data_IF_945199596159
#
_entry.id   IF_945199596159
#
_cell.length_a   1.000
_cell.length_b   1.000
_cell.length_c   1.000
_cell.angle_alpha   90.00
_cell.angle_beta   90.00
_cell.angle_gamma   90.00
#
_symmetry.space_group_name_H-M   'P 1'
#
loop_
_entity.id
_entity.type
_entity.pdbx_description
1 polymer ?
#
# COMPACT_ATOMS: atom_id res chain seq x y z
N UNK A 1 -40.13 32.14 -66.85
CA UNK A 1 -38.97 31.81 -65.62
C UNK A 1 -40.05 31.27 -64.54
N UNK A 2 -39.29 30.05 -63.86
CA UNK A 2 -40.63 29.65 -62.83
C UNK A 2 -41.33 29.82 -61.92
N UNK A 3 -42.56 29.27 -61.77
CA UNK A 3 -43.19 28.52 -60.82
C UNK A 3 -42.74 28.95 -59.13
N UNK A 4 -43.77 28.99 -58.09
CA UNK A 4 -45.37 28.96 -58.11
C UNK A 4 -45.31 29.51 -56.15
N UNK A 5 -46.69 30.04 -56.29
CA UNK A 5 -47.03 30.13 -54.73
C UNK A 5 -47.02 29.26 -53.87
N UNK A 6 -47.36 29.66 -52.48
CA UNK A 6 -48.36 28.69 -51.54
C UNK A 6 -48.13 29.15 -50.13
N UNK A 7 -48.99 29.47 -49.41
CA UNK A 7 -48.45 29.79 -47.97
C UNK A 7 -48.35 28.66 -46.92
N UNK A 8 -47.74 29.20 -45.69
CA UNK A 8 -47.83 28.40 -44.92
C UNK A 8 -48.10 29.00 -42.91
N UNK A 9 -49.32 28.92 -42.87
CA UNK A 9 -49.87 29.35 -41.07
C UNK A 9 -48.90 29.01 -40.06
N UNK A 10 -48.81 29.47 -39.40
CA UNK A 10 -49.32 28.63 -37.67
C UNK A 10 -48.22 27.51 -37.05
N UNK A 11 -47.33 27.37 -36.20
CA UNK A 11 -46.94 26.39 -35.73
C UNK A 11 -46.19 27.11 -34.19
N UNK A 12 -46.86 26.96 -33.37
CA UNK A 12 -45.61 27.26 -32.20
C UNK A 12 -45.51 25.74 -31.91
N UNK A 13 -44.12 25.63 -32.25
CA UNK A 13 -43.56 24.77 -31.42
C UNK A 13 -42.93 24.82 -30.04
N UNK A 14 -43.66 24.05 -28.95
CA UNK A 14 -42.96 24.18 -28.16
C UNK A 14 -42.21 22.67 -27.97
N UNK A 15 -41.21 22.99 -27.71
CA UNK A 15 -39.93 22.39 -27.99
C UNK A 15 -39.88 21.58 -26.60
N UNK A 16 -40.46 20.71 -25.80
CA UNK A 16 -40.36 20.04 -24.80
C UNK A 16 -39.12 19.68 -24.42
N UNK A 17 -37.83 20.16 -23.77
CA UNK A 17 -36.75 19.54 -23.09
C UNK A 17 -36.86 18.34 -22.80
N UNK A 18 -36.56 17.55 -23.29
CA UNK A 18 -36.56 16.12 -22.56
C UNK A 18 -35.64 16.14 -21.83
N UNK A 19 -35.56 16.67 -20.50
CA UNK A 19 -34.77 16.23 -19.46
C UNK A 19 -34.39 14.83 -19.58
N UNK A 20 -32.91 14.29 -20.29
CA UNK A 20 -32.78 12.88 -20.02
C UNK A 20 -32.40 13.23 -18.05
N UNK A 21 -32.80 11.24 -18.04
CA UNK A 21 -32.58 11.43 -16.46
C UNK A 21 -30.98 11.41 -16.18
N UNK A 22 -30.68 12.22 -15.33
CA UNK A 22 -29.24 11.80 -14.75
C UNK A 22 -29.14 10.99 -14.06
N UNK A 23 -28.82 9.95 -14.57
CA UNK A 23 -28.45 8.54 -13.82
C UNK A 23 -27.62 8.93 -12.59
N UNK A 24 -28.77 9.51 -11.72
CA UNK A 24 -27.77 9.82 -10.16
C UNK A 24 -27.34 8.29 -9.93
N UNK A 25 -25.92 8.00 -10.23
CA UNK A 25 -24.82 6.70 -10.34
C UNK A 25 -25.31 6.30 -8.63
N UNK A 26 -25.99 5.11 -8.68
CA UNK A 26 -26.25 4.93 -7.45
C UNK A 26 -24.80 4.54 -6.93
N UNK A 27 -23.59 5.50 -6.11
CA UNK A 27 -22.66 4.72 -5.81
C UNK A 27 -23.02 3.23 -4.79
N UNK A 28 -22.98 2.51 -5.31
CA UNK A 28 -23.08 1.26 -5.02
C UNK A 28 -22.61 1.24 -3.47
N UNK A 29 -22.85 1.10 -2.13
CA UNK A 29 -23.07 1.39 -1.07
C UNK A 29 -22.04 -0.44 -0.87
N UNK A 30 -21.03 -0.71 -1.19
CA UNK A 30 -20.14 -1.30 -0.52
C UNK A 30 -20.06 -1.58 0.96
N UNK A 31 -20.30 -3.37 1.18
CA UNK A 31 -20.21 -3.65 2.79
C UNK A 31 -19.05 -2.95 3.13
N UNK A 32 -18.93 -3.00 4.43
CA UNK A 32 -17.33 -2.63 5.59
C UNK A 32 -16.49 -3.95 5.11
N UNK A 33 -17.05 -5.13 4.97
CA UNK A 33 -16.62 -6.34 4.58
C UNK A 33 -15.46 -6.22 3.29
N UNK A 34 -16.25 -5.99 2.21
CA UNK A 34 -15.75 -5.86 0.22
C UNK A 34 -14.52 -4.33 0.59
N UNK A 35 -14.96 -3.15 1.63
CA UNK A 35 -13.70 -2.19 1.49
C UNK A 35 -12.56 -2.43 2.11
N UNK A 36 -12.84 -3.24 3.67
CA UNK A 36 -11.95 -4.13 3.74
C UNK A 36 -11.31 -5.05 2.73
N UNK A 37 -11.77 -5.94 2.37
CA UNK A 37 -11.10 -6.81 1.30
C UNK A 37 -10.31 -6.09 -0.22
N UNK A 38 -11.07 -5.33 -0.58
CA UNK A 38 -10.49 -4.17 -1.57
C UNK A 38 -9.47 -3.26 -0.94
N UNK A 39 -9.15 -2.88 0.60
CA UNK A 39 -8.13 -2.05 1.24
C UNK A 39 -7.09 -3.00 1.20
N UNK A 40 -7.31 -4.37 1.33
CA UNK A 40 -6.38 -5.53 1.52
C UNK A 40 -5.78 -5.97 0.60
N UNK A 41 -6.42 -5.84 -0.34
CA UNK A 41 -6.26 -6.16 -1.88
C UNK A 41 -4.88 -5.12 -2.40
N UNK A 42 -5.61 -3.77 -2.38
CA UNK A 42 -4.76 -2.47 -2.74
C UNK A 42 -4.09 -2.00 -2.59
N UNK A 43 -3.59 -1.71 -0.95
CA UNK A 43 -2.68 -0.76 -0.29
C UNK A 43 -1.52 -1.09 -0.73
N UNK A 44 -0.77 -2.39 -1.43
CA UNK A 44 0.18 -2.03 -1.86
C UNK A 44 0.79 -1.93 -3.54
N UNK A 45 -0.33 -1.19 -4.10
CA UNK A 45 -0.20 -1.19 -5.43
C UNK A 45 0.84 -0.83 -6.29
N UNK A 46 1.01 0.19 -5.12
CA UNK A 46 2.22 1.33 -5.25
C UNK A 46 3.61 0.81 -4.71
N UNK A 47 3.82 -0.10 -3.62
CA UNK A 47 4.71 -0.61 -2.74
C UNK A 47 6.05 -0.22 -3.72
N UNK A 48 5.88 -0.77 -5.13
CA UNK A 48 7.27 -0.22 -5.92
C UNK A 48 7.80 0.78 -5.95
N UNK A 49 7.28 1.74 -5.57
CA UNK A 49 7.68 3.27 -5.29
C UNK A 49 8.51 3.87 -4.45
N UNK A 50 8.54 3.33 -3.50
CA UNK A 50 8.83 3.76 -1.55
C UNK A 50 10.26 3.62 -1.67
N UNK A 51 10.66 4.52 -1.18
CA UNK A 51 12.43 4.48 -1.39
C UNK A 51 12.95 5.98 -2.63
N UNK A 52 14.55 5.85 -2.81
CA UNK A 52 14.37 6.87 -3.44
C UNK A 52 15.16 6.29 -5.09
N UNK A 53 15.07 7.02 -6.00
CA UNK A 53 15.13 6.96 -7.60
C UNK A 53 15.70 7.83 -7.94
N UNK A 54 16.57 8.08 -8.87
CA UNK A 54 17.00 8.36 -10.11
C UNK A 54 16.44 8.31 -11.37
N UNK A 55 15.93 9.04 -12.16
CA UNK A 55 15.15 8.85 -13.48
C UNK A 55 15.82 9.61 -14.54
N UNK A 56 15.60 9.20 -15.85
CA UNK A 56 15.76 9.63 -16.97
C UNK A 56 14.51 9.91 -18.17
N UNK A 57 14.08 11.26 -18.59
CA UNK A 57 13.17 11.26 -19.29
C UNK A 57 12.58 12.12 -20.60
N UNK A 58 12.01 11.58 -21.33
CA UNK A 58 12.26 12.35 -22.84
C UNK A 58 10.30 12.98 -22.88
N UNK A 59 10.20 13.89 -22.69
CA UNK A 59 9.49 14.80 -23.77
C UNK A 59 9.05 15.48 -24.32
N UNK A 60 8.12 15.39 -25.59
CA UNK A 60 8.00 15.76 -26.84
C UNK A 60 7.71 17.75 -26.58
N UNK A 61 7.96 18.19 -25.06
CA UNK A 61 7.81 19.52 -25.17
C UNK A 61 8.75 20.20 -24.53
N UNK A 62 9.76 19.47 -23.63
CA UNK A 62 10.72 19.28 -23.03
C UNK A 62 12.03 19.03 -23.44
N UNK A 63 12.29 18.07 -24.33
CA UNK A 63 13.17 17.37 -24.91
C UNK A 63 13.80 16.08 -23.42
N UNK A 64 15.34 15.67 -23.32
CA UNK A 64 15.47 15.09 -22.24
C UNK A 64 15.61 15.56 -21.15
N UNK A 65 15.53 14.73 -20.04
CA UNK A 65 16.21 15.48 -18.77
C UNK A 65 15.98 14.07 -17.59
N UNK A 66 16.57 14.99 -16.60
CA UNK A 66 16.68 13.87 -15.36
C UNK A 66 16.24 14.54 -14.35
N UNK A 67 16.13 13.63 -13.40
CA UNK A 67 15.78 13.71 -12.03
C UNK A 67 15.97 12.64 -10.86
N UNK A 68 15.23 13.17 -9.66
CA UNK A 68 15.18 11.93 -8.01
C UNK A 68 13.75 12.13 -8.06
N UNK A 69 13.22 10.99 -7.50
CA UNK A 69 12.20 10.68 -7.34
C UNK A 69 12.22 9.93 -5.71
N UNK A 70 11.25 10.48 -4.56
CA UNK A 70 11.63 9.70 -3.57
C UNK A 70 10.20 9.66 -2.86
N UNK A 71 9.87 8.10 -2.37
CA UNK A 71 8.39 8.07 -1.64
C UNK A 71 8.72 7.65 -0.59
N UNK A 72 7.46 7.73 0.56
CA UNK A 72 7.39 7.10 1.85
C UNK A 72 5.87 6.53 2.26
N UNK A 73 5.91 5.33 2.68
CA UNK A 73 4.96 5.08 3.51
C UNK A 73 4.31 5.86 4.40
N UNK A 74 3.27 6.49 4.64
CA UNK A 74 2.84 7.19 5.81
C UNK A 74 2.30 6.05 6.89
N UNK A 75 2.35 6.18 7.96
CA UNK A 75 1.34 5.64 8.62
C UNK A 75 0.05 4.82 8.52
N UNK A 76 -1.00 5.88 8.47
CA UNK A 76 -2.44 5.91 7.62
C UNK A 76 -2.29 4.72 6.10
N UNK A 77 -0.98 4.11 5.86
CA UNK A 77 -1.28 3.63 4.50
C UNK A 77 -1.00 4.16 3.37
N UNK A 78 -1.39 5.65 3.38
CA UNK A 78 -1.01 6.37 2.45
C UNK A 78 0.66 6.64 1.73
N UNK A 79 0.19 7.00 0.56
CA UNK A 79 2.27 7.20 0.04
C UNK A 79 2.14 8.88 -0.41
N UNK A 80 3.35 9.46 0.25
CA UNK A 80 3.50 10.40 0.34
C UNK A 80 4.73 10.76 -1.13
N UNK A 81 5.09 11.25 -2.15
CA UNK A 81 6.09 11.18 -3.22
C UNK A 81 6.40 12.67 -3.75
N UNK A 82 7.88 12.56 -3.71
CA UNK A 82 8.52 14.06 -4.20
C UNK A 82 9.14 13.78 -5.21
N UNK A 83 8.75 14.52 -6.49
CA UNK A 83 9.34 14.34 -7.60
C UNK A 83 10.05 15.70 -8.64
N UNK A 84 11.74 15.81 -8.22
CA UNK A 84 12.18 16.94 -8.68
C UNK A 84 12.97 16.42 -10.44
N UNK A 85 13.02 17.39 -11.11
CA UNK A 85 13.50 17.60 -12.29
C UNK A 85 14.79 18.53 -12.23
N UNK A 86 16.53 18.22 -12.26
CA UNK A 86 17.33 18.71 -12.41
C UNK A 86 17.55 18.95 -13.05
N UNK A 87 18.51 20.49 -12.75
CA UNK A 87 19.21 21.06 -13.98
C UNK A 87 20.51 20.44 -14.41
N UNK A 88 20.99 21.07 -15.32
CA UNK A 88 22.76 20.35 -15.73
C UNK A 88 23.52 20.12 -14.36
N UNK A 89 23.80 21.48 -14.04
CA UNK A 89 24.37 21.16 -12.61
C UNK A 89 23.87 20.76 -11.00
N UNK A 90 22.92 20.02 -11.17
CA UNK A 90 22.27 19.56 -10.14
C UNK A 90 21.04 20.54 -9.21
N UNK A 91 20.79 21.38 -10.04
CA UNK A 91 20.13 22.59 -9.04
C UNK A 91 18.45 21.93 -9.51
N UNK A 92 17.35 21.85 -8.72
CA UNK A 92 16.10 21.58 -8.65
C UNK A 92 15.48 22.50 -9.56
N UNK A 93 14.84 22.01 -10.89
CA UNK A 93 14.56 23.05 -11.72
C UNK A 93 12.75 22.82 -11.75
N UNK A 94 11.93 21.92 -11.43
CA UNK A 94 10.93 22.03 -11.19
C UNK A 94 10.98 20.34 -9.78
N UNK A 95 9.77 20.83 -9.12
CA UNK A 95 9.65 20.06 -7.70
C UNK A 95 8.02 20.08 -7.53
N UNK A 96 7.33 18.89 -7.50
CA UNK A 96 5.63 18.12 -7.15
C UNK A 96 5.97 17.59 -6.11
N UNK A 97 4.77 17.45 -5.15
CA UNK A 97 4.86 16.45 -4.16
C UNK A 97 3.53 15.99 -4.34
N UNK A 98 3.42 14.50 -4.40
CA UNK A 98 2.25 13.85 -4.62
C UNK A 98 1.71 13.06 -3.43
N UNK A 99 0.33 12.95 -2.82
CA UNK A 99 -0.22 12.43 -2.06
C UNK A 99 -1.30 11.71 -3.07
N UNK A 100 -1.08 10.04 -2.11
CA UNK A 100 -1.30 8.85 -2.95
C UNK A 100 -2.44 8.20 -2.00
N UNK A 101 -3.72 7.76 -2.06
CA UNK A 101 -4.95 7.17 -1.26
C UNK A 101 -5.27 6.47 -1.36
N UNK A 102 -5.41 5.35 -1.09
CA UNK A 102 -6.44 3.64 -1.76
C UNK A 102 -8.02 4.84 -1.18
N UNK A 103 -8.83 4.69 -2.28
CA UNK A 103 -10.13 4.92 -1.79
C UNK A 103 -10.78 4.02 -1.70
N UNK A 104 -10.96 2.82 -0.37
CA UNK A 104 -11.75 1.75 -0.34
C UNK A 104 -13.66 1.84 -0.72
N UNK A 105 -13.93 2.65 -0.71
CA UNK A 105 -15.09 3.11 -0.82
C UNK A 105 -15.48 3.38 -2.46
N UNK A 106 -14.71 3.23 -3.22
CA UNK A 106 -14.78 3.90 -4.66
C UNK A 106 -13.92 3.03 -5.52
N UNK A 107 -12.62 2.18 -4.73
CA UNK A 107 -12.18 0.98 -5.13
C UNK A 107 -11.48 1.52 -6.44
N UNK A 108 -10.66 2.36 -6.11
CA UNK A 108 -9.28 3.11 -6.33
C UNK A 108 -8.08 3.78 -5.58
N UNK A 109 -7.64 4.34 -6.21
CA UNK A 109 -6.14 5.13 -5.79
C UNK A 109 -6.89 6.74 -6.02
N UNK A 110 -6.82 7.40 -5.66
CA UNK A 110 -6.81 8.89 -5.55
C UNK A 110 -5.52 9.55 -5.52
N UNK A 111 -5.39 10.52 -6.03
CA UNK A 111 -4.15 11.23 -6.47
C UNK A 111 -4.20 12.80 -6.46
N UNK A 112 -3.67 13.85 -5.40
CA UNK A 112 -3.38 14.92 -5.95
C UNK A 112 -2.00 15.29 -5.20
N UNK A 113 -1.38 16.25 -6.45
CA UNK A 113 -0.34 16.72 -7.06
C UNK A 113 -0.09 18.25 -5.68
N UNK A 114 0.52 18.48 -5.53
CA UNK A 114 0.57 19.98 -5.06
C UNK A 114 2.47 20.71 -5.22
N UNK A 115 2.20 22.04 -5.82
CA UNK A 115 3.49 22.30 -6.71
C UNK A 115 3.81 23.90 -5.16
N UNK A 116 5.02 23.90 -4.88
CA UNK A 116 5.37 24.89 -4.07
C UNK A 116 4.48 26.52 -4.10
N UNK A 117 4.05 27.31 -3.50
CA UNK A 117 3.60 28.07 -3.67
C UNK A 117 2.37 28.44 -4.57
N UNK A 118 1.84 27.17 -5.39
CA UNK A 118 1.15 27.35 -6.09
C UNK A 118 -0.14 26.46 -5.94
N UNK A 119 -0.03 25.85 -4.98
CA UNK A 119 -1.48 24.77 -4.17
C UNK A 119 -1.99 23.10 -5.01
N UNK A 120 -3.29 22.95 -5.22
CA UNK A 120 -3.01 21.94 -5.79
C UNK A 120 -3.14 22.26 -7.19
N UNK A 121 -2.20 21.54 -8.05
CA UNK A 121 -1.83 21.55 -9.32
C UNK A 121 -2.18 20.30 -9.89
N UNK A 122 -2.66 18.91 -9.05
CA UNK A 122 -3.13 18.00 -10.02
C UNK A 122 -3.67 16.94 -9.21
N UNK A 123 -4.82 16.42 -10.27
CA UNK A 123 -5.58 15.11 -9.27
C UNK A 123 -6.08 14.32 -10.28
N UNK A 124 -6.27 13.06 -9.84
CA UNK A 124 -5.92 11.71 -10.50
C UNK A 124 -6.56 10.74 -9.96
N UNK A 125 -6.81 9.59 -10.84
CA UNK A 125 -7.19 8.27 -9.92
C UNK A 125 -6.28 7.20 -10.59
N UNK A 126 -6.18 6.23 -10.22
CA UNK A 126 -5.43 4.85 -10.00
C UNK A 126 -5.84 3.42 -9.90
N UNK A 127 -5.40 2.61 -11.00
CA UNK A 127 -6.46 1.49 -10.82
C UNK A 127 -4.98 0.46 -11.24
N UNK A 128 -4.57 -0.74 -10.33
CA UNK A 128 -4.06 -1.69 -10.80
C UNK A 128 -4.54 -2.53 -12.15
N UNK A 129 -3.86 -2.73 -13.06
CA UNK A 129 -4.68 -3.64 -14.50
C UNK A 129 -3.51 -4.57 -14.26
N UNK A 130 -3.59 -5.83 -14.47
CA UNK A 130 -2.66 -6.70 -14.37
C UNK A 130 -1.24 -6.28 -13.63
N UNK A 131 0.04 -6.67 -14.85
CA UNK A 131 1.00 -6.00 -14.26
C UNK A 131 1.24 -4.77 -14.12
N UNK A 132 0.26 -3.66 -14.85
CA UNK A 132 0.40 -2.02 -14.71
C UNK A 132 -0.32 -1.57 -13.85
N UNK A 133 0.17 -0.38 -13.17
CA UNK A 133 -0.34 0.63 -12.51
C UNK A 133 -0.91 1.73 -13.41
N UNK A 134 -1.96 2.05 -13.84
CA UNK A 134 -2.85 2.87 -14.96
C UNK A 134 -3.34 4.06 -13.86
N UNK A 135 -3.04 5.13 -14.46
CA UNK A 135 -3.34 6.61 -13.92
C UNK A 135 -4.04 7.35 -14.87
N UNK A 136 -5.57 8.24 -14.65
CA UNK A 136 -5.42 8.85 -15.16
C UNK A 136 -5.63 10.35 -14.31
N UNK A 137 -4.96 11.62 -14.70
CA UNK A 137 -4.58 12.88 -13.97
C UNK A 137 -4.79 14.15 -14.69
N UNK A 138 -5.36 15.08 -14.25
CA UNK A 138 -5.56 15.97 -15.03
C UNK A 138 -4.38 17.13 -14.27
N UNK A 139 -3.75 18.04 -15.11
CA UNK A 139 -2.31 18.50 -14.35
C UNK A 139 -2.30 20.03 -15.08
N UNK A 140 -2.15 20.68 -13.71
CA UNK A 140 -2.11 22.66 -14.06
C UNK A 140 -4.19 22.90 -13.52
N UNK A 141 -4.56 22.01 -12.76
CA UNK A 141 -6.08 22.56 -12.51
C UNK A 141 -6.54 23.93 -12.26
N UNK A 142 -5.12 24.55 -11.79
CA UNK A 142 -5.63 26.36 -11.26
C UNK A 142 -5.40 26.87 -13.00
N UNK A 143 -4.97 26.58 -13.64
CA UNK A 143 -4.33 27.13 -15.09
C UNK A 143 -5.71 27.29 -16.05
N UNK A 144 -5.46 28.23 -16.73
CA UNK A 144 -6.53 28.58 -17.89
C UNK A 144 -6.33 27.21 -18.80
N UNK A 145 -5.70 26.25 -19.05
CA UNK A 145 -5.89 25.52 -19.93
C UNK A 145 -5.17 24.20 -19.09
N UNK A 146 -5.98 23.25 -18.46
CA UNK A 146 -5.15 22.01 -17.96
C UNK A 146 -5.19 20.98 -18.85
N UNK A 147 -4.16 20.03 -18.71
CA UNK A 147 -4.06 18.98 -19.89
C UNK A 147 -4.24 17.78 -19.30
N UNK A 148 -5.26 16.74 -19.74
CA UNK A 148 -5.57 15.30 -19.20
C UNK A 148 -4.16 14.26 -19.29
N UNK A 149 -4.09 13.38 -18.58
CA UNK A 149 -2.68 12.66 -19.16
C UNK A 149 -3.60 11.02 -18.11
N UNK A 150 -3.23 9.81 -19.83
CA UNK A 150 -3.17 8.80 -19.30
C UNK A 150 -1.93 8.10 -19.04
N UNK A 151 -1.64 8.40 -17.82
CA UNK A 151 -0.26 7.45 -17.20
C UNK A 151 -0.24 5.71 -16.81
N UNK A 152 0.91 5.52 -17.86
CA UNK A 152 0.99 3.71 -17.08
C UNK A 152 2.50 3.51 -16.50
N UNK A 153 2.92 3.22 -15.30
CA UNK A 153 3.83 2.29 -14.81
C UNK A 153 3.87 0.92 -15.12
N UNK A 154 4.95 0.37 -15.72
CA UNK A 154 5.10 -1.11 -17.09
C UNK A 154 6.62 -1.53 -16.23
N UNK A 155 6.45 -3.01 -16.41
CA UNK A 155 8.20 -3.40 -16.81
C UNK A 155 8.27 -2.75 -14.69
N UNK A 156 7.67 -3.60 -14.07
CA UNK A 156 7.90 -2.76 -12.50
C UNK A 156 8.55 -3.91 -11.73
N UNK A 157 9.74 -3.55 -11.85
CA UNK A 157 11.15 -4.63 -10.63
C UNK A 157 11.57 -4.30 -9.80
N UNK A 158 12.12 -4.69 -8.42
CA UNK A 158 12.18 -4.55 -7.67
C UNK A 158 13.37 -2.93 -7.72
N UNK A 159 13.80 -3.03 -8.51
CA UNK A 159 14.84 -2.13 -9.08
C UNK A 159 14.79 -0.93 -10.18
N UNK A 160 13.57 -1.02 -10.63
CA UNK A 160 13.86 -0.63 -12.33
C UNK A 160 12.13 -0.34 -12.42
N UNK A 161 11.40 0.49 -12.97
CA UNK A 161 10.37 0.73 -13.29
C UNK A 161 10.12 1.56 -14.72
N UNK A 162 9.44 1.27 -15.73
CA UNK A 162 9.19 2.46 -16.84
C UNK A 162 8.07 2.94 -16.27
N UNK A 163 7.68 4.69 -16.81
CA UNK A 163 6.45 5.45 -16.55
C UNK A 163 6.42 5.81 -18.42
N UNK A 164 4.61 6.08 -18.82
CA UNK A 164 5.14 6.58 -20.21
C UNK A 164 3.56 7.21 -19.96
N UNK A 165 3.41 8.53 -20.48
CA UNK A 165 2.23 9.21 -20.59
C UNK A 165 1.95 9.64 -21.83
N UNK A 166 0.58 8.94 -22.36
CA UNK A 166 -0.45 10.02 -23.14
C UNK A 166 -0.41 11.12 -22.78
N UNK A 167 -0.67 12.61 -23.73
CA UNK A 167 -1.62 13.53 -23.10
C UNK A 167 -2.80 14.44 -24.51
N UNK A 168 -3.62 14.86 -23.43
CA UNK A 168 -4.47 15.58 -24.26
C UNK A 168 -4.32 16.77 -23.43
N UNK A 169 -4.56 18.12 -24.60
CA UNK A 169 -4.71 19.57 -23.75
C UNK A 169 -5.85 19.83 -24.72
N UNK A 170 -7.00 19.02 -25.31
CA UNK A 170 -8.41 19.81 -26.05
C UNK A 170 -9.70 19.45 -25.00
N UNK A 171 -9.17 18.65 -23.82
CA UNK A 171 -10.35 18.33 -23.08
C UNK A 171 -10.63 16.20 -23.31
N UNK A 172 -9.58 15.49 -23.53
CA UNK A 172 -9.41 14.18 -24.47
C UNK A 172 -10.36 14.33 -25.88
N UNK A 173 -10.21 14.96 -26.73
CA UNK A 173 -10.76 14.73 -27.66
C UNK A 173 -9.06 14.24 -28.87
N UNK A 174 -8.08 14.79 -28.56
CA UNK A 174 -6.72 14.04 -29.45
C UNK A 174 -5.95 14.29 -28.18
N UNK A 175 -4.96 12.91 -28.23
CA UNK A 175 -4.16 12.29 -27.74
C UNK A 175 -2.84 12.03 -28.11
N UNK A 176 -1.87 12.86 -27.97
CA UNK A 176 -0.08 13.08 -28.62
C UNK A 176 0.41 11.12 -27.44
N UNK A 177 0.40 10.54 -27.92
CA UNK A 177 0.85 9.03 -27.54
C UNK A 177 2.34 9.46 -27.24
N UNK A 178 2.60 8.64 -26.31
CA UNK A 178 4.11 8.51 -25.92
C UNK A 178 4.81 10.19 -26.11
N UNK A 179 3.76 10.99 -24.73
CA UNK A 179 3.82 12.49 -24.90
C UNK A 179 5.38 12.77 -23.78
N UNK A 180 5.35 11.97 -22.90
CA UNK A 180 6.48 11.57 -22.13
C UNK A 180 6.80 10.13 -21.70
N UNK A 181 8.10 9.81 -21.21
CA UNK A 181 8.59 8.62 -21.03
C UNK A 181 9.70 8.57 -19.93
N UNK A 182 9.47 7.58 -19.28
CA UNK A 182 10.33 8.17 -17.49
C UNK A 182 10.81 6.45 -17.54
N UNK A 183 12.53 6.64 -17.63
CA UNK A 183 12.97 5.30 -17.22
C UNK A 183 13.21 5.49 -15.10
N UNK A 184 13.17 5.16 -14.33
CA UNK A 184 13.74 4.62 -13.18
C UNK A 184 13.96 3.62 -12.74
N UNK A 185 15.38 4.00 -12.13
CA UNK A 185 16.04 3.27 -10.94
C UNK A 185 16.21 3.95 -9.77
N UNK A 186 16.33 2.99 -8.87
CA UNK A 186 16.21 2.73 -7.34
C UNK A 186 17.92 2.84 -6.81
N UNK A 187 17.75 3.79 -5.64
CA UNK A 187 19.04 4.21 -5.24
C UNK A 187 19.03 4.13 -3.68
N UNK A 188 17.84 3.74 -3.40
CA UNK A 188 17.61 3.68 -2.14
C UNK A 188 16.88 2.59 -1.12
N UNK A 189 16.68 2.22 -0.49
CA UNK A 189 16.21 1.26 0.11
C UNK A 189 14.22 1.61 0.45
N UNK A 190 13.18 1.03 0.45
CA UNK A 190 11.82 1.30 0.54
C UNK A 190 12.02 1.90 2.06
N UNK A 191 11.16 3.26 2.34
CA UNK A 191 11.16 4.05 3.25
C UNK A 191 9.73 4.52 3.73
N UNK A 192 9.53 4.20 5.32
CA UNK A 192 8.25 4.59 5.80
C UNK A 192 8.43 5.31 6.53
N UNK A 193 7.55 6.93 7.02
CA UNK A 193 7.67 7.55 8.10
C UNK A 193 6.50 7.43 9.36
N UNK A 194 7.03 7.34 10.45
CA UNK A 194 6.12 7.06 11.36
C UNK A 194 4.76 8.08 11.67
N UNK A 195 4.28 7.89 12.87
CA UNK A 195 3.29 8.70 13.20
C UNK A 195 4.18 10.20 13.12
N UNK A 196 2.97 11.39 12.47
CA UNK A 196 3.46 12.46 12.82
C UNK A 196 3.25 13.15 14.23
N UNK A 197 2.48 12.51 14.44
CA UNK A 197 1.78 12.80 16.14
C UNK A 197 1.24 11.82 16.91
N UNK A 198 1.78 11.91 17.98
CA UNK A 198 1.97 10.87 19.03
C UNK A 198 0.74 11.55 20.27
N UNK A 199 -0.38 10.58 19.74
CA UNK A 199 -1.38 10.51 20.56
C UNK A 199 -1.07 9.41 21.55
N UNK A 200 -1.97 9.69 23.11
CA UNK A 200 -2.00 8.29 23.93
C UNK A 200 -2.42 7.31 23.00
N UNK A 201 -2.35 6.39 22.78
CA UNK A 201 -3.17 5.00 21.77
C UNK A 201 -4.14 5.29 22.40
N UNK A 202 -5.07 5.49 21.55
CA UNK A 202 -6.69 5.10 21.60
C UNK A 202 -6.79 3.50 21.43
N UNK A 203 -7.84 3.20 22.07
CA UNK A 203 -7.73 1.80 21.95
C UNK A 203 -9.34 2.04 21.59
N UNK A 204 -9.00 2.89 19.98
CA UNK A 204 -9.37 2.29 18.87
C UNK A 204 -9.30 1.30 18.09
N UNK A 205 -9.73 0.29 18.53
CA UNK A 205 -10.16 -0.76 18.02
C UNK A 205 -10.80 -0.62 16.62
N UNK A 206 -9.93 -0.51 15.72
CA UNK A 206 -9.74 -1.24 14.22
C UNK A 206 -10.71 -3.08 14.89
N UNK A 207 -11.13 -2.86 13.83
CA UNK A 207 -11.73 -4.87 14.38
C UNK A 207 -10.41 -5.38 13.35
N UNK A 208 -8.91 -5.19 14.01
CA UNK A 208 -8.26 -6.25 13.97
C UNK A 208 -8.48 -7.41 13.74
N UNK A 209 -7.90 -8.19 12.86
CA UNK A 209 -7.88 -9.61 12.45
C UNK A 209 -7.90 -9.82 13.68
N UNK A 210 -8.35 -10.62 14.74
CA UNK A 210 -8.64 -10.46 16.26
C UNK A 210 -6.95 -11.07 16.42
N UNK A 211 -6.09 -10.65 17.18
CA UNK A 211 -4.72 -10.75 17.76
C UNK A 211 -4.85 -11.94 18.02
N UNK A 212 -4.47 -13.34 17.03
CA UNK A 212 -4.53 -14.34 16.77
C UNK A 212 -3.88 -15.07 18.08
N UNK A 213 -2.53 -14.30 18.43
CA UNK A 213 -1.25 -15.50 18.79
C UNK A 213 -1.01 -14.58 19.51
N UNK A 214 -0.58 -13.34 20.57
CA UNK A 214 -0.35 -12.35 21.34
C UNK A 214 -0.83 -13.10 22.48
N UNK A 215 0.07 -13.49 23.52
CA UNK A 215 -0.42 -13.86 24.83
C UNK A 215 0.34 -14.92 25.47
N UNK A 216 -0.06 -15.51 26.84
CA UNK A 216 0.60 -16.15 27.18
C UNK A 216 -0.16 -17.74 26.86
N UNK A 217 1.03 -18.99 26.35
CA UNK A 217 0.82 -20.01 26.17
C UNK A 217 1.12 -21.39 26.73
N UNK A 218 0.29 -21.96 27.11
CA UNK A 218 1.05 -23.05 27.72
C UNK A 218 -0.08 -24.11 28.24
N UNK A 219 0.62 -25.37 29.02
CA UNK A 219 -0.26 -26.66 29.66
C UNK A 219 0.30 -26.36 31.31
N UNK A 220 -0.91 -27.24 31.92
CA UNK A 220 -0.88 -27.81 33.45
C UNK A 220 -0.72 -26.44 34.07
N UNK A 221 -1.25 -25.37 34.54
CA UNK A 221 -1.10 -24.16 34.77
C UNK A 221 0.42 -23.22 34.82
N UNK A 222 1.49 -23.78 33.51
CA UNK A 222 2.55 -23.45 33.20
C UNK A 222 2.39 -22.79 32.23
N UNK A 223 3.17 -22.15 32.05
CA UNK A 223 3.16 -20.85 31.02
C UNK A 223 4.99 -21.27 30.29
N UNK A 224 4.64 -21.24 28.51
CA UNK A 224 6.11 -21.67 27.68
C UNK A 224 6.45 -21.14 26.81
N UNK A 225 5.51 -20.29 26.59
CA UNK A 225 5.62 -18.45 25.47
C UNK A 225 4.87 -17.72 25.79
N UNK A 226 5.49 -16.65 25.78
CA UNK A 226 5.16 -15.05 25.82
C UNK A 226 5.10 -15.00 24.64
N UNK A 227 4.21 -14.77 23.56
CA UNK A 227 4.07 -14.11 22.58
C UNK A 227 3.21 -12.83 22.50
N UNK A 228 4.35 -12.04 21.30
CA UNK A 228 3.45 -10.40 21.01
C UNK A 228 3.31 -10.79 19.36
N UNK A 229 2.36 -10.42 18.90
CA UNK A 229 2.36 -10.47 17.40
C UNK A 229 2.48 -8.94 17.01
N UNK A 230 3.26 -8.75 15.94
CA UNK A 230 3.47 -7.36 15.60
C UNK A 230 2.77 -6.95 14.25
N UNK A 231 2.50 -5.46 13.32
CA UNK A 231 1.67 -5.12 12.59
C UNK A 231 2.40 -5.99 10.94
N UNK A 232 3.53 -6.82 11.24
CA UNK A 232 3.80 -7.02 10.24
C UNK A 232 4.22 -8.77 10.12
N UNK A 233 3.33 -9.52 11.25
CA UNK A 233 3.59 -10.49 11.13
C UNK A 233 4.75 -11.05 11.96
N UNK A 234 5.27 -10.23 12.57
CA UNK A 234 6.62 -10.65 13.02
C UNK A 234 6.22 -11.31 14.56
N UNK A 235 6.86 -11.97 14.95
CA UNK A 235 6.59 -12.73 16.41
C UNK A 235 7.77 -12.11 17.41
N UNK A 236 7.48 -11.90 18.33
CA UNK A 236 8.53 -11.11 19.38
C UNK A 236 8.29 -12.20 20.67
N UNK A 237 9.00 -12.11 21.89
CA UNK A 237 8.12 -12.59 23.06
C UNK A 237 9.65 -13.59 24.18
N UNK A 238 9.28 -14.17 24.58
CA UNK A 238 10.04 -15.17 25.60
C UNK A 238 9.28 -16.91 25.46
N UNK A 239 10.84 -17.79 25.18
CA UNK A 239 10.33 -19.13 25.09
C UNK A 239 10.94 -19.64 26.96
N UNK A 240 10.27 -20.19 27.04
CA UNK A 240 10.00 -20.90 28.47
C UNK A 240 10.65 -22.15 28.60
N UNK A 241 11.92 -22.70 28.93
CA UNK A 241 11.86 -24.13 29.22
C UNK A 241 12.33 -24.65 30.56
N UNK A 242 11.78 -25.52 30.95
CA UNK A 242 11.63 -26.66 32.17
C UNK A 242 12.22 -27.64 31.78
N UNK A 243 12.77 -28.21 33.34
CA UNK A 243 13.44 -29.85 32.70
C UNK A 243 13.37 -30.14 34.35
N UNK A 244 11.69 -30.81 34.88
CA UNK A 244 11.17 -31.61 35.93
C UNK A 244 11.67 -30.97 37.15
N UNK A 245 12.64 -30.29 37.49
CA UNK A 245 13.34 -29.50 38.49
C UNK A 245 12.67 -28.00 38.59
N UNK A 246 12.61 -27.50 39.48
CA UNK A 246 12.59 -26.14 39.38
C UNK A 246 13.14 -24.83 38.72
N UNK A 247 14.16 -25.24 37.94
CA UNK A 247 14.82 -24.80 37.24
C UNK A 247 14.26 -24.59 35.92
N UNK A 248 13.95 -22.66 36.49
CA UNK A 248 13.44 -22.12 34.86
C UNK A 248 14.49 -21.76 34.10
N UNK A 249 14.27 -21.68 32.41
CA UNK A 249 15.20 -21.09 32.01
C UNK A 249 14.42 -20.49 30.55
N UNK A 250 14.76 -19.15 30.51
CA UNK A 250 13.98 -17.90 29.75
C UNK A 250 15.14 -17.56 28.38
N UNK A 251 13.67 -17.75 27.16
CA UNK A 251 15.79 -17.07 25.89
C UNK A 251 14.54 -16.40 24.89
N UNK A 252 15.08 -15.05 24.75
CA UNK A 252 14.36 -14.56 23.97
C UNK A 252 13.98 -14.90 22.76
N UNK A 253 12.68 -14.85 21.66
CA UNK A 253 12.27 -15.03 20.44
C UNK A 253 13.65 -14.43 19.66
N UNK A 254 14.83 -14.45 18.56
CA UNK A 254 15.22 -13.58 17.97
C UNK A 254 14.43 -13.53 16.59
N UNK A 255 14.16 -14.84 16.32
CA UNK A 255 13.05 -14.61 15.20
C UNK A 255 11.96 -15.19 14.87
N UNK A 256 10.69 -14.66 14.69
CA UNK A 256 9.29 -15.26 14.78
C UNK A 256 8.04 -14.92 13.74
N UNK A 257 7.35 -15.83 12.86
CA UNK A 257 6.95 -15.20 11.86
C UNK A 257 6.20 -15.97 12.57
N UNK A 258 4.40 -15.16 11.97
CA UNK A 258 3.10 -15.79 11.75
C UNK A 258 2.40 -15.18 10.38
N UNK A 259 1.76 -16.67 10.46
CA UNK A 259 1.11 -16.77 8.95
C UNK A 259 -0.77 -16.62 9.76
N UNK A 260 -1.22 -15.67 9.40
CA UNK A 260 -2.77 -15.53 10.16
C UNK A 260 -3.76 -16.07 9.09
N UNK A 261 -3.45 -16.32 7.55
CA UNK A 261 -4.02 -17.25 6.60
C UNK A 261 -4.00 -18.66 6.87
N UNK A 262 -3.14 -19.30 7.75
CA UNK A 262 -2.80 -20.67 7.93
C UNK A 262 -2.68 -21.08 9.51
N UNK A 263 -2.56 -19.89 10.15
CA UNK A 263 -2.45 -20.18 11.65
C UNK A 263 -0.69 -20.58 12.10
N UNK A 264 0.20 -20.80 10.64
CA UNK A 264 1.42 -21.56 11.10
C UNK A 264 2.43 -20.35 12.00
N UNK A 265 2.94 -20.92 12.91
CA UNK A 265 3.84 -19.96 13.39
C UNK A 265 5.58 -20.60 13.19
N UNK A 266 6.46 -19.65 13.16
CA UNK A 266 7.73 -20.38 13.95
C UNK A 266 8.61 -18.99 14.64
N UNK A 267 9.32 -19.73 15.50
CA UNK A 267 9.90 -19.27 16.57
C UNK A 267 11.84 -19.86 16.62
N UNK A 268 12.50 -18.94 16.75
CA UNK A 268 13.82 -19.07 16.61
C UNK A 268 14.60 -18.10 17.80
N UNK A 269 15.47 -18.91 18.43
CA UNK A 269 16.08 -17.95 19.51
C UNK A 269 17.20 -18.97 20.17
N UNK A 270 17.50 -18.20 21.08
CA UNK A 270 18.80 -19.44 22.29
C UNK A 270 18.68 -18.91 23.55
N UNK A 271 18.26 -20.03 23.91
CA UNK A 271 18.01 -20.17 25.51
C UNK A 271 19.79 -21.00 26.14
N UNK A 272 20.08 -20.80 27.59
CA UNK A 272 20.52 -21.99 28.47
C UNK A 272 19.77 -22.54 28.87
N UNK A 273 19.71 -24.18 28.70
CA UNK A 273 19.69 -25.84 28.91
C UNK A 273 19.19 -25.88 30.46
N UNK A 274 17.63 -25.98 31.37
CA UNK A 274 17.51 -26.20 32.46
C UNK A 274 18.64 -27.07 33.05
N UNK A 275 19.01 -28.28 32.50
CA UNK A 275 19.48 -29.22 32.93
C UNK A 275 21.44 -29.10 32.99
N UNK A 276 21.68 -28.25 32.00
CA UNK A 276 23.48 -28.42 31.93
C UNK A 276 23.22 -26.55 31.92
N UNK A 277 22.84 -26.00 31.68
CA UNK A 277 23.39 -24.49 31.86
C UNK A 277 23.72 -23.93 30.90
N UNK A 278 24.14 -24.95 29.76
CA UNK A 278 24.84 -24.66 28.64
C UNK A 278 23.92 -23.43 27.35
N UNK A 279 24.46 -22.89 26.70
CA UNK A 279 23.59 -21.88 25.84
C UNK A 279 23.27 -23.09 24.30
N UNK A 280 21.93 -23.09 23.89
CA UNK A 280 21.93 -24.12 23.00
C UNK A 280 20.64 -22.99 22.14
N UNK A 281 21.06 -23.61 21.03
CA UNK A 281 19.63 -22.70 19.72
C UNK A 281 18.21 -23.34 19.96
N UNK A 282 17.64 -22.93 20.01
CA UNK A 282 16.19 -23.79 19.86
C UNK A 282 15.10 -23.30 18.24
N UNK A 283 14.57 -23.61 18.25
CA UNK A 283 13.34 -23.53 16.76
C UNK A 283 11.90 -24.17 17.33
N UNK A 284 10.79 -23.44 17.20
CA UNK A 284 9.48 -24.05 17.52
C UNK A 284 8.88 -23.34 16.36
N UNK A 285 8.38 -24.76 15.92
CA UNK A 285 7.36 -24.62 14.80
C UNK A 285 5.80 -25.19 15.19
N UNK A 286 4.76 -24.53 14.63
CA UNK A 286 3.27 -24.76 14.97
C UNK A 286 2.57 -24.38 14.17
N UNK A 287 1.14 -24.56 14.86
CA UNK A 287 -0.16 -24.18 14.08
C UNK A 287 -0.96 -23.80 15.29
N UNK A 288 -1.51 -22.48 14.93
CA UNK A 288 -2.80 -22.05 15.71
C UNK A 288 -3.85 -22.46 14.96
N UNK A 289 -4.57 -23.41 15.91
CA UNK A 289 -6.39 -23.49 15.92
C UNK A 289 -6.96 -23.12 17.12
N UNK A 290 -7.92 -21.84 16.55
CA UNK A 290 -9.05 -21.64 17.12
C UNK A 290 -8.23 -21.50 18.87
N UNK A 291 -8.15 -21.50 19.87
CA UNK A 291 -7.46 -21.05 20.88
C UNK A 291 -6.40 -22.38 21.17
N UNK A 292 -5.77 -23.32 20.62
CA UNK A 292 -4.79 -24.03 20.44
C UNK A 292 -3.80 -23.95 19.88
N UNK A 293 -2.65 -23.73 20.22
CA UNK A 293 -1.45 -23.91 19.44
C UNK A 293 -0.35 -25.13 19.60
N UNK A 294 -0.42 -25.74 18.78
CA UNK A 294 0.56 -26.80 19.01
C UNK A 294 1.48 -27.23 17.81
N UNK A 295 2.33 -28.08 17.97
CA UNK A 295 3.73 -28.32 17.29
C UNK A 295 4.60 -29.03 17.51
N UNK A 296 6.33 -28.66 17.34
CA UNK A 296 7.28 -29.29 17.21
C UNK A 296 7.92 -27.85 17.98
N UNK A 297 9.10 -28.64 18.30
CA UNK A 297 10.08 -28.00 19.04
C UNK A 297 11.08 -28.67 19.00
N UNK A 298 12.60 -27.96 18.37
CA UNK A 298 13.94 -28.59 18.70
C UNK A 298 14.41 -27.65 19.84
N UNK A 299 15.42 -28.12 20.72
CA UNK A 299 16.50 -27.44 21.56
C UNK A 299 17.89 -28.21 22.07
N UNK A 300 18.41 -27.83 21.00
CA UNK A 300 19.82 -28.41 20.87
C UNK A 300 19.35 -30.14 20.42
N UNK A 301 19.80 -31.14 21.46
CA UNK A 301 19.80 -32.66 20.81
C UNK A 301 18.00 -32.93 21.15
N UNK A 302 17.26 -32.03 21.68
CA UNK A 302 16.52 -32.55 22.44
C UNK A 302 14.94 -31.86 21.23
N UNK A 303 14.25 -32.97 20.82
CA UNK A 303 12.77 -32.48 20.53
C UNK A 303 11.16 -32.91 21.18
N UNK A 304 10.63 -32.52 21.20
CA UNK A 304 9.61 -32.92 21.34
C UNK A 304 8.34 -32.07 20.62
N UNK A 305 6.96 -32.72 21.15
CA UNK A 305 5.97 -32.33 20.40
C UNK A 305 4.93 -31.09 21.76
N UNK A 306 4.14 -30.05 21.52
CA UNK A 306 3.20 -29.98 22.39
C UNK A 306 2.17 -29.31 22.19
N UNK A 307 1.07 -29.13 22.88
CA UNK A 307 0.08 -28.53 23.24
C UNK A 307 -0.49 -27.62 23.70
N UNK A 308 -0.69 -26.22 23.97
CA UNK A 308 -0.81 -25.43 24.55
C UNK A 308 -2.12 -24.44 24.46
N UNK A 309 -2.67 -24.21 25.54
CA UNK A 309 -4.16 -23.04 25.49
C UNK A 309 -3.43 -22.04 26.04
N UNK A 310 -4.25 -20.81 25.50
CA UNK A 310 -3.72 -19.59 25.95
C UNK A 310 -4.58 -19.38 27.33
N UNK A 311 -3.06 -18.41 27.92
CA UNK A 311 -3.85 -18.83 29.60
C UNK A 311 -4.15 -16.64 29.79
#
# INVERSE_FOLDING_TARGET
MHYVSVAVCAGILVASVASAPVSAQTTVKRSPEEMRASYDAHKGDFDYLLGDWEFTAESKEYGKFRGLWSAVRLEGGQILDEYRVLGDNGDTMYMTTSLRNYNRALDRWELVGLDAGNGIQDIGTGRRVGSEMQIEQKFGVTTDKPSLWKIRYYDIAPDRFFWSADRSTDGGKTWVSKHQTIEARRIGPPRSFGALATGKKSTQSTPQAADPISGNWGSDDQTFLELKLDANNAVSGTAIWRDGSSQETRGPIKTGTFNPRTGAIRLEGEAKRPDTGATASYVIEGKLEKDTLAGTFTFDDRKGNFSFTRK
#
